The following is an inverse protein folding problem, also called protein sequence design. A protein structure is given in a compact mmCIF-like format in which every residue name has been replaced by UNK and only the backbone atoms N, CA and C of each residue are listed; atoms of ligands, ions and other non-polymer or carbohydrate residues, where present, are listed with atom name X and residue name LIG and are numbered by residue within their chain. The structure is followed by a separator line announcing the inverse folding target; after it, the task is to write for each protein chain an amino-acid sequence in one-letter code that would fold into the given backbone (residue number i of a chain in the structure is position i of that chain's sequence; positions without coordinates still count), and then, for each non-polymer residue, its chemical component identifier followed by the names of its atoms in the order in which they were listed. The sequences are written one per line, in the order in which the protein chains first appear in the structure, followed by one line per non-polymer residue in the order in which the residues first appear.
data_IF_269201810798
#
_entry.id   IF_269201810798
#
_cell.length_a   1.000
_cell.length_b   1.000
_cell.length_c   1.000
_cell.angle_alpha   90.00
_cell.angle_beta   90.00
_cell.angle_gamma   90.00
#
_symmetry.space_group_name_H-M   'P 1'
#
loop_
_entity.id
_entity.type
_entity.pdbx_description
1 polymer ?
#
# COMPACT_ATOMS: atom_id res chain seq x y z
N UNK A 1 32.94 49.86 -32.48
CA UNK A 1 32.39 49.32 -32.62
C UNK A 1 32.35 48.18 -32.34
N UNK A 2 31.59 47.64 -30.98
CA UNK A 2 30.39 47.57 -30.90
C UNK A 2 29.59 46.08 -31.43
N UNK A 3 29.11 45.15 -30.75
CA UNK A 3 28.15 44.39 -30.96
C UNK A 3 27.89 43.30 -31.95
N UNK A 4 28.40 42.30 -31.84
CA UNK A 4 27.61 41.18 -32.98
C UNK A 4 27.72 39.83 -32.21
N UNK A 5 28.74 39.73 -30.59
CA UNK A 5 28.65 37.95 -30.22
C UNK A 5 28.04 37.97 -29.10
N UNK A 6 27.32 38.93 -28.78
CA UNK A 6 26.38 38.10 -27.38
C UNK A 6 24.58 37.66 -27.92
N UNK A 7 24.46 37.35 -28.89
CA UNK A 7 22.85 36.62 -29.06
C UNK A 7 22.81 35.24 -29.43
N UNK A 8 24.20 34.77 -28.91
CA UNK A 8 24.04 32.72 -28.76
C UNK A 8 23.94 32.46 -27.47
N UNK A 9 23.56 33.15 -26.65
CA UNK A 9 24.08 32.18 -25.42
C UNK A 9 23.22 33.13 -23.86
N UNK A 10 21.75 32.79 -24.75
CA UNK A 10 20.73 33.23 -23.80
C UNK A 10 19.43 31.97 -23.05
N UNK A 11 19.23 31.47 -24.70
CA UNK A 11 17.90 30.99 -24.62
C UNK A 11 17.77 29.14 -24.44
N UNK A 12 19.16 28.69 -24.54
CA UNK A 12 19.40 27.76 -24.58
C UNK A 12 19.03 26.42 -23.52
N UNK A 13 19.50 27.09 -21.97
CA UNK A 13 19.37 26.54 -20.66
C UNK A 13 18.01 26.23 -19.97
N UNK A 14 17.03 27.43 -20.49
CA UNK A 14 15.70 27.24 -20.00
C UNK A 14 15.00 26.27 -20.66
N UNK A 15 14.89 25.68 -21.99
CA UNK A 15 14.00 24.82 -22.47
C UNK A 15 14.95 23.45 -22.32
N UNK A 16 16.17 23.39 -22.08
CA UNK A 16 16.51 22.24 -21.46
C UNK A 16 15.81 22.10 -19.85
N UNK A 17 16.02 22.94 -18.75
CA UNK A 17 15.54 22.77 -17.94
C UNK A 17 13.87 22.46 -17.46
N UNK A 18 13.32 22.71 -18.77
CA UNK A 18 11.77 22.51 -18.97
C UNK A 18 11.29 21.02 -19.72
N UNK A 19 12.08 20.42 -20.48
CA UNK A 19 12.51 19.07 -20.86
C UNK A 19 12.82 18.25 -19.99
N UNK A 20 13.53 18.69 -18.80
CA UNK A 20 14.44 17.91 -17.98
C UNK A 20 13.19 17.60 -16.60
N UNK A 21 12.55 18.33 -16.78
CA UNK A 21 11.21 18.66 -15.81
C UNK A 21 9.97 17.77 -15.68
N UNK A 22 9.39 17.95 -17.11
CA UNK A 22 8.74 17.23 -17.81
C UNK A 22 9.23 15.61 -17.63
N UNK A 23 10.25 15.40 -17.93
CA UNK A 23 11.13 14.01 -18.14
C UNK A 23 10.82 13.41 -16.42
N UNK A 24 11.26 14.11 -16.05
CA UNK A 24 11.21 13.71 -14.19
C UNK A 24 9.62 13.32 -13.82
N UNK A 25 8.85 14.30 -14.13
CA UNK A 25 6.89 13.70 -13.94
C UNK A 25 6.23 12.60 -14.29
N UNK A 26 7.21 12.27 -15.20
CA UNK A 26 7.01 10.93 -16.22
C UNK A 26 7.01 9.66 -15.15
N UNK A 27 8.48 9.27 -14.52
CA UNK A 27 8.80 8.78 -13.69
C UNK A 27 8.08 8.67 -12.06
N UNK A 28 7.35 9.73 -11.71
CA UNK A 28 6.71 9.79 -10.34
C UNK A 28 5.46 9.10 -10.54
N UNK A 29 5.62 7.77 -11.87
CA UNK A 29 4.62 6.56 -11.43
C UNK A 29 5.36 5.25 -10.82
N UNK A 30 5.97 5.50 -9.91
CA UNK A 30 6.68 4.39 -9.03
C UNK A 30 5.14 3.98 -8.21
N UNK A 31 4.67 3.51 -8.86
CA UNK A 31 3.71 2.49 -7.58
C UNK A 31 4.14 1.11 -7.12
N UNK A 32 4.99 1.34 -5.88
CA UNK A 32 5.38 0.42 -5.32
C UNK A 32 4.59 -0.65 -4.82
N UNK A 33 5.06 -1.88 -5.15
CA UNK A 33 4.11 -2.89 -4.68
C UNK A 33 4.57 -2.75 -3.28
N UNK A 34 2.73 -2.55 -2.23
CA UNK A 34 2.50 -2.82 -1.19
C UNK A 34 3.01 -3.92 -0.28
N UNK A 35 3.89 -4.38 -0.22
CA UNK A 35 4.69 -5.72 0.31
C UNK A 35 4.86 -5.32 1.84
N UNK A 36 4.48 -4.14 2.08
CA UNK A 36 4.85 -3.98 3.85
C UNK A 36 3.33 -4.23 4.11
N UNK A 37 2.53 -3.15 3.32
CA UNK A 37 0.88 -3.58 4.29
C UNK A 37 0.84 -5.00 3.86
N UNK A 38 0.91 -5.89 3.13
CA UNK A 38 0.42 -7.19 3.09
C UNK A 38 1.06 -8.46 4.24
N UNK A 39 2.54 -7.67 4.65
CA UNK A 39 3.11 -8.25 5.70
C UNK A 39 2.39 -7.70 7.01
N UNK A 40 2.06 -6.75 7.24
CA UNK A 40 1.69 -6.50 9.07
C UNK A 40 -0.09 -6.78 8.36
N UNK A 41 -0.52 -6.90 7.74
CA UNK A 41 -2.13 -7.72 7.50
C UNK A 41 -2.01 -8.90 7.55
N UNK A 42 -0.86 -9.99 7.38
CA UNK A 42 -1.03 -10.93 7.71
C UNK A 42 -0.10 -11.59 9.08
N UNK A 43 0.72 -10.93 9.44
CA UNK A 43 0.85 -10.52 10.82
C UNK A 43 -0.29 -10.51 12.11
N UNK A 44 -1.01 -9.60 11.35
CA UNK A 44 -1.99 -8.91 12.20
C UNK A 44 -3.17 -10.24 12.42
N UNK A 45 -3.79 -10.83 11.18
CA UNK A 45 -4.55 -12.12 11.34
C UNK A 45 -4.09 -13.18 11.90
N UNK A 46 -2.69 -13.29 11.83
CA UNK A 46 -1.95 -14.08 12.48
C UNK A 46 -1.90 -14.42 13.82
N UNK A 47 -1.82 -13.18 14.35
CA UNK A 47 -1.76 -12.60 15.96
C UNK A 47 -2.92 -12.73 16.35
N UNK A 48 -4.11 -12.40 16.08
CA UNK A 48 -5.51 -12.68 15.96
C UNK A 48 -6.36 -13.98 16.29
N UNK A 49 -5.41 -14.74 15.38
CA UNK A 49 -5.75 -16.36 15.70
C UNK A 49 -5.02 -16.81 16.80
N UNK A 50 -3.30 -16.23 16.99
CA UNK A 50 -3.04 -17.04 18.07
C UNK A 50 -3.72 -16.31 19.35
N UNK A 51 -4.52 -15.52 19.05
CA UNK A 51 -5.04 -14.98 20.80
C UNK A 51 -6.19 -15.08 21.16
N UNK A 52 -6.91 -16.32 20.32
CA UNK A 52 -8.10 -16.90 20.08
C UNK A 52 -9.07 -16.28 19.44
N UNK A 53 -9.07 -15.37 18.40
CA UNK A 53 -10.18 -14.32 17.66
C UNK A 53 -10.84 -15.11 16.67
N UNK A 54 -10.58 -16.43 16.53
CA UNK A 54 -11.42 -17.48 15.68
C UNK A 54 -12.61 -18.30 16.62
N UNK A 55 -12.24 -17.88 18.41
CA UNK A 55 -13.19 -18.16 19.03
C UNK A 55 -14.20 -17.25 19.29
N UNK A 56 -14.04 -16.01 19.84
CA UNK A 56 -14.02 -15.00 20.44
C UNK A 56 -14.93 -14.20 19.69
N UNK A 57 -14.53 -14.31 18.55
CA UNK A 57 -14.71 -12.66 17.48
C UNK A 57 -14.76 -14.36 16.28
N UNK A 58 -15.23 -14.79 15.41
CA UNK A 58 -15.48 -15.37 14.37
C UNK A 58 -15.69 -14.64 13.49
N UNK A 59 -16.54 -14.00 13.57
CA UNK A 59 -17.02 -13.70 12.30
C UNK A 59 -15.83 -11.88 11.81
N UNK A 60 -15.57 -11.55 12.89
CA UNK A 60 -14.59 -10.25 12.21
C UNK A 60 -13.37 -11.49 12.26
N UNK A 61 -13.05 -12.47 12.64
CA UNK A 61 -11.54 -12.88 12.33
C UNK A 61 -12.04 -13.70 10.52
N UNK A 62 -13.13 -14.12 10.11
CA UNK A 62 -13.22 -14.67 9.16
C UNK A 62 -13.01 -13.23 8.40
N UNK A 63 -13.78 -12.13 8.56
CA UNK A 63 -13.60 -11.35 7.72
C UNK A 63 -12.39 -10.56 7.24
N UNK A 64 -11.72 -10.35 8.06
CA UNK A 64 -10.50 -10.33 8.09
C UNK A 64 -9.50 -11.01 7.13
N UNK A 65 -9.64 -12.64 7.50
CA UNK A 65 -9.16 -13.44 6.65
C UNK A 65 -9.67 -13.52 5.24
N UNK A 66 -10.38 -13.31 4.73
CA UNK A 66 -11.63 -13.26 4.02
C UNK A 66 -11.01 -11.85 3.01
N UNK A 67 -10.63 -10.70 3.79
CA UNK A 67 -9.87 -9.40 2.89
C UNK A 67 -8.52 -9.90 2.75
N UNK A 68 -7.96 -10.47 3.75
CA UNK A 68 -6.08 -10.57 3.51
C UNK A 68 -6.51 -11.36 2.15
N UNK A 69 -7.00 -12.32 2.06
CA UNK A 69 -6.80 -13.49 0.58
C UNK A 69 -7.30 -13.10 -0.81
N UNK A 70 -8.24 -11.77 -0.78
CA UNK A 70 -9.05 -11.12 -1.47
C UNK A 70 -7.66 -10.01 -2.11
N UNK A 71 -7.02 -9.59 -1.38
CA UNK A 71 -6.02 -8.47 -1.09
C UNK A 71 -4.60 -8.86 -1.76
N UNK A 72 -4.43 -10.02 -1.29
CA UNK A 72 -3.39 -10.98 -1.77
C UNK A 72 -3.37 -11.42 -2.96
N UNK A 73 -4.92 -11.82 -3.79
CA UNK A 73 -5.28 -12.35 -5.14
C UNK A 73 -4.82 -10.84 -5.89
N UNK A 74 -5.67 -10.26 -5.62
CA UNK A 74 -5.48 -8.73 -6.28
C UNK A 74 -3.71 -8.32 -6.53
N UNK A 75 -2.89 -8.43 -5.29
CA UNK A 75 -1.83 -7.95 -5.56
C UNK A 75 -1.22 -8.49 -5.90
N UNK A 76 -1.43 -10.05 -6.42
CA UNK A 76 -0.58 -10.99 -7.15
C UNK A 76 -0.81 -10.56 -8.60
N UNK A 77 -2.56 -10.07 -8.56
CA UNK A 77 -3.05 -9.88 -10.11
C UNK A 77 -2.44 -9.07 -10.91
N UNK A 78 -2.06 -7.75 -10.03
CA UNK A 78 -1.71 -6.58 -10.80
C UNK A 78 -0.21 -6.74 -10.65
N UNK A 79 0.31 -7.53 -9.55
CA UNK A 79 1.88 -7.40 -9.80
C UNK A 79 2.25 -8.50 -11.39
N UNK A 80 1.53 -9.13 -12.22
CA UNK A 80 1.39 -10.10 -13.14
C UNK A 80 1.13 -8.91 -14.53
N UNK A 81 0.18 -7.80 -14.13
CA UNK A 81 0.14 -6.71 -15.29
C UNK A 81 1.26 -6.07 -15.38
N UNK A 82 1.66 -5.38 -16.65
CA UNK A 82 2.85 -4.52 -17.07
C UNK A 82 3.04 -3.11 -15.98
N UNK A 83 3.90 -2.56 -15.62
CA UNK A 83 4.17 -1.89 -14.96
C UNK A 83 3.21 -0.44 -14.90
N UNK A 84 2.93 -0.03 -16.01
CA UNK A 84 1.94 0.97 -16.52
C UNK A 84 0.44 0.95 -16.53
N UNK A 85 0.15 -0.52 -16.11
CA UNK A 85 -1.07 -0.85 -15.87
C UNK A 85 -1.30 -1.45 -14.48
N UNK A 86 -0.74 -1.53 -13.74
CA UNK A 86 -0.41 -1.91 -12.53
C UNK A 86 -1.48 -1.31 -11.83
N UNK A 87 -2.36 -1.50 -10.64
CA UNK A 87 -2.69 -0.39 -9.69
C UNK A 87 -2.89 -1.30 -8.46
N UNK A 88 -2.49 -0.87 -7.57
CA UNK A 88 -2.21 -1.76 -5.78
C UNK A 88 -3.16 -1.07 -5.19
N UNK A 89 -3.69 0.31 -5.39
CA UNK A 89 -4.74 0.98 -4.54
C UNK A 89 -5.76 0.29 -3.92
N UNK A 90 -6.91 -0.96 -4.89
CA UNK A 90 -7.26 -1.86 -4.27
C UNK A 90 -6.88 -2.81 -3.06
N UNK A 91 -5.60 -3.68 -3.73
CA UNK A 91 -4.94 -4.61 -2.94
C UNK A 91 -4.44 -3.82 -1.62
N UNK A 92 -3.83 -2.80 -1.73
CA UNK A 92 -3.77 -1.88 -0.22
C UNK A 92 -5.03 -1.56 0.93
N UNK A 93 -5.85 -1.32 0.08
CA UNK A 93 -7.02 -0.79 0.81
C UNK A 93 -7.88 -2.07 1.53
N UNK A 94 -7.77 -3.00 0.88
CA UNK A 94 -7.96 -4.20 1.23
C UNK A 94 -7.31 -4.63 2.55
N UNK A 95 -6.11 -4.84 2.85
CA UNK A 95 -4.89 -4.82 3.62
C UNK A 95 -5.11 -4.05 4.71
N UNK A 96 -5.67 -2.76 4.16
CA UNK A 96 -5.67 -2.08 5.89
C UNK A 96 -6.68 -2.32 6.24
N UNK A 97 -8.12 -2.59 5.40
CA UNK A 97 -9.37 -3.48 5.72
C UNK A 97 -9.47 -4.88 7.13
N UNK A 98 -8.70 -5.85 6.42
CA UNK A 98 -8.13 -6.74 6.90
C UNK A 98 -7.35 -6.31 8.71
N UNK A 99 -5.98 -5.63 8.21
CA UNK A 99 -5.39 -5.47 9.27
C UNK A 99 -6.45 -4.53 10.72
N UNK A 100 -7.80 -3.90 10.27
CA UNK A 100 -8.30 -3.28 11.49
C UNK A 100 -8.96 -3.98 11.84
N UNK A 101 -9.59 -5.11 11.30
CA UNK A 101 -10.93 -6.03 11.38
C UNK A 101 -10.16 -7.41 12.52
N UNK A 102 -8.65 -7.42 12.28
CA UNK A 102 -8.19 -8.05 12.48
C UNK A 102 -7.68 -7.64 14.30
N UNK A 103 -7.12 -6.79 13.68
CA UNK A 103 -7.35 -5.97 15.41
C UNK A 103 -8.39 -5.75 16.13
N UNK A 104 -9.62 -5.10 15.35
CA UNK A 104 -10.69 -5.63 16.65
C UNK A 104 -10.71 -6.94 16.95
N UNK A 105 -10.54 -7.69 16.14
CA UNK A 105 -11.25 -9.35 16.47
C UNK A 105 -9.97 -9.89 17.47
N UNK A 106 -8.87 -9.17 17.69
CA UNK A 106 -7.81 -9.44 18.62
C UNK A 106 -8.18 -8.16 20.07
N UNK A 107 -8.89 -7.18 19.86
CA UNK A 107 -9.21 -6.18 20.86
C UNK A 107 -10.30 -7.29 21.91
N UNK A 108 -11.00 -7.49 21.13
CA UNK A 108 -12.35 -8.81 21.19
C UNK A 108 -12.00 -9.74 22.06
N UNK A 109 -11.01 -10.37 21.44
CA UNK A 109 -10.53 -12.01 22.25
C UNK A 109 -9.55 -11.48 23.47
N UNK A 110 -8.52 -10.11 23.79
CA UNK A 110 -8.27 -9.94 25.03
C UNK A 110 -9.01 -9.69 25.78
N UNK A 111 -10.36 -8.54 25.67
CA UNK A 111 -10.96 -8.41 26.14
C UNK A 111 -12.18 -9.71 27.66
N UNK A 112 -12.25 -10.48 26.40
CA UNK A 112 -12.96 -11.92 26.97
C UNK A 112 -12.14 -12.51 27.86
N UNK A 113 -10.42 -12.74 27.18
CA UNK A 113 -9.93 -13.32 28.06
C UNK A 113 -9.48 -12.61 29.63
N UNK A 114 -9.88 -10.86 29.63
CA UNK A 114 -9.65 -10.48 31.07
C UNK A 114 -10.81 -10.24 31.73
N UNK A 115 -11.88 -10.73 31.10
CA UNK A 115 -13.09 -10.79 31.82
C UNK A 115 -13.03 -12.32 32.75
N UNK A 116 -12.73 -13.24 31.91
CA UNK A 116 -12.34 -14.82 32.25
C UNK A 116 -11.20 -15.03 33.47
N UNK A 117 -10.77 -13.76 33.73
CA UNK A 117 -9.16 -13.93 34.44
C UNK A 117 -9.39 -13.32 35.54
N UNK A 118 -10.72 -12.60 36.13
CA UNK A 118 -11.51 -11.83 36.79
C UNK A 118 -12.38 -12.73 37.46
#
# INVERSE_FOLDING_TARGET
MSQSVKRAQRNSHTGIYTVLCVWSFLMAGCQEPPIHQLQEARQAVEKAKREGAYTYAPDLYSLAESELTVGEEEFYNQSRKIFWARDYSMATRLMMLAQTDAHQALALAQDEKQKSSM
#
